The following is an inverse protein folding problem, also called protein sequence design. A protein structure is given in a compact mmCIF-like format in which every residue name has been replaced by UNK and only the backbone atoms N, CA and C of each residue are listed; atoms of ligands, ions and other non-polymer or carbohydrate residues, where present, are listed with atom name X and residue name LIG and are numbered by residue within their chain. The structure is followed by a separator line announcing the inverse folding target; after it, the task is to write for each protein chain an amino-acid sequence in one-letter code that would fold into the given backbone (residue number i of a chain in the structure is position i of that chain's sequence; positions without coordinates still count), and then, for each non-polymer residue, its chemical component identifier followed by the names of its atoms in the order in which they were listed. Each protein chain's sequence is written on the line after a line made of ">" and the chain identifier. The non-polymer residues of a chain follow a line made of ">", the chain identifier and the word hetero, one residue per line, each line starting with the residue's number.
data_IF_493488714496
#
_entry.id   IF_493488714496
#
_cell.length_a   1.000
_cell.length_b   1.000
_cell.length_c   1.000
_cell.angle_alpha   90.00
_cell.angle_beta   90.00
_cell.angle_gamma   90.00
#
_symmetry.space_group_name_H-M   'P 1'
#
loop_
_entity.id
_entity.type
_entity.pdbx_description
1 polymer ?
#
# COMPACT_ATOMS: atom_id res chain seq x y z
N UNK A 1 -2.59 -20.40 4.57
CA UNK A 1 -3.54 -19.17 4.93
C UNK A 1 -3.56 -18.02 4.96
N UNK A 2 -2.71 -18.09 6.65
CA UNK A 2 -2.32 -17.12 7.33
C UNK A 2 -1.53 -15.65 6.59
N UNK A 3 -1.20 -15.94 5.36
CA UNK A 3 -0.17 -14.66 4.44
C UNK A 3 -1.19 -14.44 4.01
N UNK A 4 -2.40 -14.50 3.63
CA UNK A 4 -3.25 -14.02 2.94
C UNK A 4 -4.19 -12.57 3.37
N UNK A 5 -4.12 -13.10 4.59
CA UNK A 5 -4.94 -12.17 5.65
C UNK A 5 -4.50 -10.63 6.58
N UNK A 6 -3.36 -11.50 6.22
CA UNK A 6 -1.87 -9.97 6.86
C UNK A 6 -1.84 -9.02 5.23
N UNK A 7 -2.23 -9.36 4.31
CA UNK A 7 -2.23 -8.90 3.14
C UNK A 7 -3.36 -7.43 3.32
N UNK A 8 -4.22 -8.16 3.67
CA UNK A 8 -5.93 -7.25 3.45
C UNK A 8 -6.08 -6.59 4.75
N UNK A 9 -5.16 -6.82 5.93
CA UNK A 9 -5.92 -5.43 6.91
C UNK A 9 -4.86 -4.55 6.45
N UNK A 10 -3.38 -4.64 6.04
CA UNK A 10 -2.35 -3.72 5.87
C UNK A 10 -3.11 -2.81 4.71
N UNK A 11 -3.18 -3.73 3.10
CA UNK A 11 -3.89 -2.89 2.32
C UNK A 11 -5.10 -2.16 3.10
N UNK A 12 -6.20 -2.79 3.93
CA UNK A 12 -7.11 -1.52 4.69
C UNK A 12 -6.70 -0.65 5.50
N UNK A 13 -5.79 -0.98 6.34
CA UNK A 13 -4.76 0.46 7.14
C UNK A 13 -4.36 1.40 6.39
N UNK A 14 -3.69 0.88 5.17
CA UNK A 14 -2.93 1.72 4.32
C UNK A 14 -3.88 2.45 3.55
N UNK A 15 -5.12 1.85 2.91
CA UNK A 15 -6.36 2.58 2.32
C UNK A 15 -6.90 4.05 3.26
N UNK A 16 -6.83 3.27 4.47
CA UNK A 16 -7.50 4.30 5.67
C UNK A 16 -6.98 4.90 6.07
N UNK A 17 -5.75 5.09 6.31
CA UNK A 17 -4.33 5.84 6.36
C UNK A 17 -3.74 6.96 5.30
N UNK A 18 -3.87 6.47 3.96
CA UNK A 18 -3.26 6.76 3.00
C UNK A 18 -3.93 8.04 2.45
N UNK A 19 -3.29 9.08 2.60
CA UNK A 19 -3.91 10.74 2.05
C UNK A 19 -3.10 10.81 1.24
N UNK A 20 -2.42 9.96 0.21
CA UNK A 20 -1.74 10.32 -0.74
C UNK A 20 -0.11 10.45 -0.55
N UNK A 21 0.19 10.05 0.33
CA UNK A 21 1.85 10.14 0.81
C UNK A 21 2.26 9.16 -0.28
N UNK A 22 3.50 10.19 -0.34
CA UNK A 22 4.68 9.31 -1.19
C UNK A 22 5.27 8.64 -1.02
N UNK A 23 5.29 7.46 -1.46
CA UNK A 23 6.28 6.22 -0.67
C UNK A 23 8.02 6.25 -1.25
N UNK A 24 8.83 6.05 -0.27
CA UNK A 24 9.98 6.51 -0.73
C UNK A 24 10.91 5.12 -1.59
N UNK A 25 11.33 5.86 -2.46
CA UNK A 25 11.94 5.03 -3.64
C UNK A 25 11.59 4.55 -4.71
N UNK A 26 9.73 4.85 -4.77
CA UNK A 26 9.36 5.32 -5.64
C UNK A 26 9.44 6.02 -6.70
N UNK A 27 9.26 6.26 -7.99
CA UNK A 27 9.62 6.93 -9.13
C UNK A 27 8.29 8.12 -8.98
N UNK A 28 8.04 9.30 -8.90
CA UNK A 28 7.39 10.62 -9.31
C UNK A 28 6.13 10.10 -10.16
N UNK A 29 6.43 9.23 -11.31
CA UNK A 29 5.49 8.61 -12.41
C UNK A 29 4.96 7.38 -11.85
N UNK A 30 5.54 6.60 -11.43
CA UNK A 30 4.63 5.47 -10.86
C UNK A 30 3.76 5.77 -9.79
N UNK A 31 4.15 6.87 -8.95
CA UNK A 31 3.58 7.69 -7.80
C UNK A 31 2.04 8.04 -8.39
N UNK A 32 2.39 9.26 -9.50
CA UNK A 32 1.18 10.03 -10.00
C UNK A 32 0.52 8.56 -10.41
N UNK A 33 0.60 7.57 -11.03
CA UNK A 33 -0.20 6.47 -11.41
C UNK A 33 -0.47 6.14 -10.71
N UNK A 34 -0.49 5.99 -9.54
CA UNK A 34 -0.87 5.44 -8.15
C UNK A 34 -2.32 6.12 -7.77
N UNK A 35 -1.75 7.76 -7.43
CA UNK A 35 -2.88 8.66 -7.15
C UNK A 35 -3.85 9.07 -8.34
N UNK A 36 -3.80 8.31 -10.19
CA UNK A 36 -4.28 8.72 -10.58
C UNK A 36 -5.80 7.53 -10.71
N UNK A 37 -5.36 6.06 -10.41
CA UNK A 37 -5.94 5.17 -10.06
C UNK A 37 -6.44 5.30 -9.07
N UNK A 38 -6.12 5.67 -7.84
CA UNK A 38 -7.07 6.07 -6.48
C UNK A 38 -7.43 7.36 -6.24
N UNK A 39 -8.17 7.90 -8.02
CA UNK A 39 -8.95 8.92 -7.79
C UNK A 39 -9.85 8.33 -9.01
N UNK A 40 -11.27 8.51 -8.47
CA UNK A 40 -11.90 8.81 -7.71
C UNK A 40 -11.63 7.85 -6.53
N UNK A 41 -11.46 8.09 -4.79
CA UNK A 41 -11.37 7.00 -3.84
C UNK A 41 -12.56 6.17 -4.29
N UNK A 42 -11.12 4.86 -3.91
CA UNK A 42 -12.15 3.75 -4.26
C UNK A 42 -13.31 3.41 -2.92
N UNK A 43 -14.10 3.03 -3.65
CA UNK A 43 -15.06 2.87 -2.89
C UNK A 43 -15.52 1.40 -1.71
N UNK A 44 -14.80 0.62 -2.01
CA UNK A 44 -14.20 -0.45 -1.37
C UNK A 44 -12.90 -0.88 -1.12
N UNK A 45 -12.24 -1.77 -0.59
CA UNK A 45 -11.60 -2.12 0.16
C UNK A 45 -10.71 -3.32 -0.97
N UNK A 46 -11.88 -4.28 -1.63
CA UNK A 46 -11.75 -4.79 -2.89
C UNK A 46 -11.19 -4.12 -3.93
N UNK A 47 -11.65 -3.40 -4.16
CA UNK A 47 -11.39 -2.23 -5.19
C UNK A 47 -10.12 -1.32 -5.04
N UNK A 48 -9.83 -1.35 -4.00
CA UNK A 48 -8.37 -0.69 -3.70
C UNK A 48 -7.45 -1.35 -3.97
N UNK A 49 -7.45 -3.10 -3.36
CA UNK A 49 -6.47 -4.17 -3.38
C UNK A 49 -6.61 -4.16 -4.86
N UNK A 50 -7.50 -4.31 -5.49
CA UNK A 50 -7.37 -4.66 -7.41
C UNK A 50 -6.46 -3.39 -7.92
N UNK A 51 -6.77 -2.12 -7.50
CA UNK A 51 -5.69 -0.95 -8.01
C UNK A 51 -4.32 -0.93 -7.38
N UNK A 52 -4.23 -1.49 -5.88
CA UNK A 52 -3.00 -1.40 -6.07
C UNK A 52 -2.17 -3.03 -6.48
N UNK A 53 -3.01 -3.86 -6.53
CA UNK A 53 -2.16 -4.94 -7.08
C UNK A 53 -1.97 -4.57 -8.90
N UNK A 54 -2.93 -3.57 -9.52
CA UNK A 54 -2.55 -3.58 -10.72
C UNK A 54 -1.51 -2.44 -10.97
N UNK A 55 -1.27 -1.68 -9.71
CA UNK A 55 -0.17 -0.40 -10.37
C UNK A 55 0.90 -1.31 -9.81
N UNK A 56 1.36 -2.80 -8.59
CA UNK A 56 2.75 -3.25 -8.18
C UNK A 56 2.68 -3.97 -9.46
N UNK A 57 1.69 -4.29 -10.22
CA UNK A 57 2.41 -5.39 -11.59
C UNK A 57 3.01 -4.23 -12.67
N UNK A 58 2.70 -2.81 -12.80
CA UNK A 58 3.37 -1.56 -13.36
C UNK A 58 4.53 -1.52 -12.70
N UNK A 59 4.99 -1.84 -11.96
CA UNK A 59 6.59 -1.22 -11.07
C UNK A 59 7.40 -2.22 -11.61
N UNK A 60 8.72 -1.11 -11.59
CA UNK A 60 10.09 -2.02 -11.85
C UNK A 60 10.39 -3.16 -11.01
N UNK A 61 10.98 -3.97 -10.63
CA UNK A 61 12.10 -4.79 -9.47
C UNK A 61 12.04 -3.84 -8.05
N UNK A 62 12.83 -3.01 -8.56
CA UNK A 62 13.62 -1.87 -7.51
C UNK A 62 12.66 -1.24 -7.06
N UNK A 63 11.52 -0.45 -7.63
CA UNK A 63 9.99 0.19 -7.00
C UNK A 63 9.34 -1.26 -6.29
N UNK A 64 9.32 -2.06 -6.79
CA UNK A 64 8.40 -3.40 -6.02
C UNK A 64 9.11 -3.63 -4.77
N UNK A 65 10.87 -4.11 -4.78
CA UNK A 65 10.98 -3.77 -3.18
C UNK A 65 10.97 -2.54 -2.34
N UNK A 66 11.11 -1.51 -2.97
CA UNK A 66 10.90 0.07 -1.94
C UNK A 66 9.38 -0.09 -1.82
N UNK A 67 8.41 -0.42 -2.24
CA UNK A 67 6.66 -0.54 -1.87
C UNK A 67 6.71 -1.59 -0.99
N UNK A 68 7.49 -2.39 -0.67
CA UNK A 68 7.63 -4.01 0.08
C UNK A 68 7.70 -3.38 0.85
N UNK A 69 9.63 -2.65 1.10
CA UNK A 69 9.89 -2.24 2.21
C UNK A 69 8.91 -1.39 3.21
N UNK A 70 8.53 -0.49 2.42
CA UNK A 70 7.47 0.83 3.44
C UNK A 70 6.62 0.00 3.95
N UNK A 71 5.72 -1.24 3.00
CA UNK A 71 4.99 -2.15 3.86
C UNK A 71 5.06 -2.63 5.15
N UNK A 72 6.00 -3.12 4.79
CA UNK A 72 6.97 -3.94 6.18
C UNK A 72 7.42 -2.61 7.46
N UNK A 73 7.44 -1.47 6.79
CA UNK A 73 7.84 -0.50 8.04
C UNK A 73 6.28 0.08 8.72
N UNK A 74 5.36 -0.10 7.47
CA UNK A 74 4.13 0.33 8.40
C UNK A 74 3.66 -1.14 9.03
N UNK A 75 3.94 -2.28 9.06
CA UNK A 75 3.23 -3.29 9.58
C UNK A 75 3.81 -2.95 10.96
N UNK A 76 5.44 -2.90 10.76
CA UNK A 76 5.74 -3.19 12.03
C UNK A 76 5.74 -1.92 12.83
N UNK A 77 5.02 -0.74 12.34
CA UNK A 77 4.60 0.72 13.63
C UNK A 77 2.97 -0.05 14.10
N UNK A 78 2.11 -0.51 13.09
CA UNK A 78 1.25 -1.04 13.71
C UNK A 78 1.24 -1.79 14.41
N UNK A 79 2.19 -3.22 14.30
CA UNK A 79 2.15 -4.14 15.31
C UNK A 79 2.80 -3.72 16.76
N UNK A 80 3.73 -2.59 16.86
CA UNK A 80 4.11 -1.90 17.78
C UNK A 80 3.17 -0.99 18.74
N UNK A 81 2.27 -0.59 17.90
CA UNK A 81 1.36 0.45 18.50
C UNK A 81 0.11 -0.73 19.74
N UNK A 82 0.28 -1.82 19.29
CA UNK A 82 -0.62 -2.61 19.89
C UNK A 82 -0.53 -3.25 21.16
N UNK A 83 1.40 -3.29 21.11
CA UNK A 83 1.95 -3.43 22.36
C UNK A 83 2.30 -2.21 23.46
N UNK A 84 1.67 -1.42 23.05
CA UNK A 84 1.49 -0.24 23.84
C UNK A 84 0.10 0.16 24.36
N UNK A 85 -0.52 -0.53 24.64
CA UNK A 85 -2.25 -0.48 24.65
C UNK A 85 -2.48 -1.64 25.68
#
# INVERSE_FOLDING_TARGET
>A
MLRIVVFVAVAAAVFARWNGEDIPGISPASMEKLRQIMTPRPASREEFRRKIHQWRSGLSETERAAAEAYKQQMLKKLRNSKQEK
#
